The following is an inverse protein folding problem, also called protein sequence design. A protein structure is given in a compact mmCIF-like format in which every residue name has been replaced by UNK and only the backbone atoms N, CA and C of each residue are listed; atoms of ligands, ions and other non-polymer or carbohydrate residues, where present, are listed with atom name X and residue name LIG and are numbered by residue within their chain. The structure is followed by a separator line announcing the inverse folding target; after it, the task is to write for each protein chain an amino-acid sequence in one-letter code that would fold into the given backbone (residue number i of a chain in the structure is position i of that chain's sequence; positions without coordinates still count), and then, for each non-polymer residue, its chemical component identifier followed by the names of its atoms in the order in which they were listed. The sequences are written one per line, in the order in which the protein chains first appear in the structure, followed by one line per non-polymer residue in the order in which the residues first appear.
data_IF_215080512357
#
_entry.id   IF_215080512357
#
_cell.length_a   1.000
_cell.length_b   1.000
_cell.length_c   1.000
_cell.angle_alpha   90.00
_cell.angle_beta   90.00
_cell.angle_gamma   90.00
#
_symmetry.space_group_name_H-M   'P 1'
#
loop_
_entity.id
_entity.type
_entity.pdbx_description
1 polymer ?
#
# COMPACT_ATOMS: atom_id res chain seq x y z
N UNK A 1 8.02 18.36 21.53
CA UNK A 1 7.48 17.07 21.50
C UNK A 1 7.56 16.19 20.16
N UNK A 2 7.80 14.76 20.88
CA UNK A 2 7.82 13.70 19.92
C UNK A 2 6.91 13.11 19.16
N UNK A 3 7.03 13.31 17.59
CA UNK A 3 5.85 13.17 16.49
C UNK A 3 5.86 12.13 16.07
N UNK A 4 5.13 11.03 15.83
CA UNK A 4 4.97 9.95 15.03
C UNK A 4 4.02 9.81 14.36
N UNK A 5 4.49 9.63 12.70
CA UNK A 5 3.69 9.50 12.03
C UNK A 5 4.02 8.03 11.09
N UNK A 6 2.49 7.31 10.53
CA UNK A 6 2.49 6.18 9.84
C UNK A 6 2.91 6.90 8.01
N UNK A 7 2.87 6.14 6.80
CA UNK A 7 3.17 6.41 5.95
C UNK A 7 1.85 6.38 4.98
N UNK A 8 1.43 4.65 4.49
CA UNK A 8 0.19 4.50 3.78
C UNK A 8 -1.04 5.14 4.63
N UNK A 9 -1.87 5.43 3.83
CA UNK A 9 -2.84 6.14 4.10
C UNK A 9 -3.13 7.37 5.11
N UNK A 10 -1.85 7.89 5.32
CA UNK A 10 -1.47 8.95 6.60
C UNK A 10 -0.78 10.50 6.06
N UNK A 11 0.18 10.22 4.99
CA UNK A 11 1.15 10.83 4.34
C UNK A 11 0.85 10.86 2.81
N UNK A 12 0.78 9.77 2.36
CA UNK A 12 0.38 9.16 1.61
C UNK A 12 -1.08 8.57 0.68
N UNK A 13 -1.85 9.34 -0.03
CA UNK A 13 -2.58 8.58 -0.38
C UNK A 13 -2.32 6.56 -1.43
N UNK A 14 -2.66 5.77 -0.65
CA UNK A 14 -2.09 4.84 -0.84
C UNK A 14 -3.29 4.08 -1.57
N UNK A 15 -4.63 4.29 -1.20
CA UNK A 15 -6.29 3.63 -1.39
C UNK A 15 -6.49 4.17 -2.90
N UNK A 16 -6.33 5.45 -2.67
CA UNK A 16 -6.48 5.81 -4.35
C UNK A 16 -5.37 6.26 -5.45
N UNK A 17 -4.06 6.41 -5.16
CA UNK A 17 -3.16 6.06 -6.18
C UNK A 17 -2.27 5.12 -6.59
N UNK A 18 -2.27 4.00 -5.20
CA UNK A 18 -1.45 2.83 -5.60
C UNK A 18 -2.28 1.67 -5.98
N UNK A 19 -3.71 1.32 -5.05
CA UNK A 19 -3.98 0.31 -4.77
C UNK A 19 -4.82 -0.14 -6.16
N UNK A 20 -5.42 0.84 -6.98
CA UNK A 20 -5.96 0.53 -8.40
C UNK A 20 -4.97 -0.17 -9.28
N UNK A 21 -3.44 0.11 -9.47
CA UNK A 21 -2.57 -0.18 -10.57
C UNK A 21 -2.23 -1.52 -9.90
N UNK A 22 -1.92 -1.83 -8.71
CA UNK A 22 -1.62 -2.91 -8.32
C UNK A 22 -2.25 -3.85 -8.03
N UNK A 23 -4.08 -4.02 -7.59
CA UNK A 23 -4.90 -4.69 -8.04
C UNK A 23 -4.95 -5.17 -9.74
N UNK A 24 -4.98 -3.98 -10.70
CA UNK A 24 -4.75 -4.59 -11.63
C UNK A 24 -3.91 -5.58 -12.13
N UNK A 25 -2.71 -5.13 -12.05
CA UNK A 25 -1.41 -6.54 -11.85
C UNK A 25 -2.10 -7.60 -11.47
N UNK A 26 -2.24 -7.75 -10.13
CA UNK A 26 -3.15 -8.78 -9.64
C UNK A 26 -3.81 -9.45 -9.88
N UNK A 27 -4.70 -9.12 -10.82
CA UNK A 27 -5.76 -8.98 -11.38
C UNK A 27 -5.14 -9.95 -12.93
N UNK A 28 -4.03 -9.52 -13.38
CA UNK A 28 -3.42 -10.16 -14.74
C UNK A 28 -2.70 -11.46 -14.26
N UNK A 29 -1.62 -11.43 -13.12
CA UNK A 29 -1.46 -12.43 -12.32
C UNK A 29 -2.36 -13.79 -12.57
N UNK A 30 -3.17 -13.23 -11.91
CA UNK A 30 -4.26 -14.21 -11.35
C UNK A 30 -4.35 -15.06 -12.81
N UNK A 31 -4.88 -14.12 -13.95
CA UNK A 31 -5.23 -15.35 -15.35
C UNK A 31 -4.08 -15.64 -15.70
N UNK A 32 -3.05 -15.31 -15.38
CA UNK A 32 -1.64 -16.05 -16.04
C UNK A 32 -1.63 -17.21 -15.61
N UNK A 33 -2.27 -17.68 -13.90
CA UNK A 33 -2.75 -19.09 -13.21
C UNK A 33 -3.41 -19.23 -13.50
N UNK A 34 -4.74 -19.27 -14.25
CA UNK A 34 -5.48 -19.81 -14.91
C UNK A 34 -6.65 -18.92 -14.26
N UNK A 35 -7.07 -17.94 -14.37
CA UNK A 35 -8.15 -17.42 -12.82
C UNK A 35 -9.12 -17.10 -14.58
N UNK A 36 -9.81 -17.66 -15.30
CA UNK A 36 -10.74 -17.64 -16.10
C UNK A 36 -11.75 -16.47 -15.98
N UNK A 37 -11.36 -15.22 -16.74
CA UNK A 37 -12.63 -13.79 -16.38
C UNK A 37 -12.95 -13.62 -18.21
N UNK A 38 -14.29 -13.41 -18.30
CA UNK A 38 -15.32 -13.15 -18.78
C UNK A 38 -14.82 -12.28 -19.80
N UNK A 39 -14.99 -10.93 -18.96
CA UNK A 39 -14.21 -9.63 -19.25
C UNK A 39 -13.05 -9.27 -18.44
N UNK A 40 -12.15 -8.90 -18.67
CA UNK A 40 -11.03 -8.30 -17.57
C UNK A 40 -11.60 -6.97 -17.28
N UNK A 41 -11.84 -5.74 -17.49
CA UNK A 41 -12.29 -4.64 -17.56
C UNK A 41 -13.55 -4.54 -16.17
N UNK A 42 -14.65 -5.55 -16.20
CA UNK A 42 -15.68 -5.71 -15.59
C UNK A 42 -14.83 -6.44 -14.34
N UNK A 43 -14.07 -7.50 -14.46
CA UNK A 43 -14.00 -8.16 -13.35
C UNK A 43 -12.68 -6.80 -12.54
N UNK A 44 -12.22 -6.40 -13.04
CA UNK A 44 -11.09 -5.53 -12.32
C UNK A 44 -12.23 -4.41 -11.61
N UNK A 45 -13.21 -3.96 -12.54
CA UNK A 45 -13.86 -2.70 -11.31
C UNK A 45 -14.51 -3.72 -10.73
N UNK A 46 -15.17 -4.96 -10.13
CA UNK A 46 -15.86 -5.64 -9.33
C UNK A 46 -14.96 -5.58 -8.55
N UNK A 47 -13.37 -5.85 -8.59
CA UNK A 47 -12.00 -6.24 -7.82
C UNK A 47 -12.00 -5.16 -6.84
N UNK A 48 -11.87 -3.81 -7.69
CA UNK A 48 -11.72 -2.51 -7.35
C UNK A 48 -13.22 -2.15 -6.24
N UNK A 49 -14.47 -2.18 -6.26
CA UNK A 49 -15.37 -2.21 -5.76
C UNK A 49 -15.63 -3.16 -4.43
N UNK A 50 -15.02 -4.31 -4.43
CA UNK A 50 -14.96 -5.34 -3.21
C UNK A 50 -13.82 -4.64 -2.67
N UNK A 51 -12.64 -4.03 -3.02
CA UNK A 51 -11.43 -3.53 -2.44
C UNK A 51 -12.22 -2.29 -0.95
N UNK A 52 -12.92 -1.22 -1.79
CA UNK A 52 -13.54 -0.34 -0.73
C UNK A 52 -14.45 -0.83 0.04
N UNK A 53 -14.62 -2.07 0.02
CA UNK A 53 -16.35 -2.56 1.34
C UNK A 53 -15.41 -3.38 2.50
N UNK A 54 -14.08 -3.53 1.92
CA UNK A 54 -12.90 -4.56 3.09
C UNK A 54 -12.07 -3.86 3.81
N UNK A 55 -11.56 -4.13 4.81
CA UNK A 55 -10.26 -3.47 5.37
C UNK A 55 -9.37 -4.05 5.22
N UNK A 56 -8.99 -5.12 4.38
CA UNK A 56 -7.60 -5.31 3.26
C UNK A 56 -8.23 -5.56 1.97
N UNK A 57 -6.99 -5.64 1.14
CA UNK A 57 -6.81 -5.90 -0.32
C UNK A 57 -6.56 -7.61 0.25
N UNK A 58 -6.54 -8.42 1.07
CA UNK A 58 -6.26 -9.26 1.07
C UNK A 58 -7.91 -9.93 1.27
N UNK A 59 -8.50 -9.45 2.12
CA UNK A 59 -10.53 -9.56 2.24
C UNK A 59 -10.95 -9.55 0.88
N UNK A 60 -10.90 -8.53 0.20
CA UNK A 60 -11.32 -8.24 -1.25
C UNK A 60 -10.41 -9.01 -2.28
N UNK A 61 -9.60 -9.44 -2.19
CA UNK A 61 -9.21 -10.26 -3.25
C UNK A 61 -10.00 -12.13 -2.48
N UNK A 62 -9.65 -12.58 -1.44
CA UNK A 62 -10.76 -13.98 -1.16
C UNK A 62 -11.97 -13.71 -1.34
N UNK A 63 -12.64 -12.70 -1.26
CA UNK A 63 -14.35 -12.67 -1.83
C UNK A 63 -14.34 -12.46 -3.64
N UNK A 64 -13.21 -12.25 -4.28
CA UNK A 64 -13.75 -11.86 -5.46
C UNK A 64 -12.73 -13.44 -5.82
N UNK A 65 -12.45 -14.04 -5.62
CA UNK A 65 -11.76 -14.88 -5.62
C UNK A 65 -12.97 -16.24 -5.66
N UNK A 66 -13.43 -16.46 -4.37
CA UNK A 66 -14.70 -17.38 -4.05
C UNK A 66 -15.62 -17.11 -5.19
N UNK A 67 -16.43 -15.72 -4.94
CA UNK A 67 -17.08 -14.95 -6.14
C UNK A 67 -17.10 -15.97 -7.67
N UNK A 68 -15.78 -16.00 -7.78
CA UNK A 68 -15.40 -16.38 -9.57
C UNK A 68 -14.90 -17.72 -9.50
N UNK A 69 -14.95 -18.28 -8.03
CA UNK A 69 -14.84 -20.17 -8.19
C UNK A 69 -13.08 -20.11 -8.46
N UNK A 70 -12.28 -19.04 -8.42
CA UNK A 70 -10.93 -19.37 -8.68
C UNK A 70 -10.21 -20.26 -8.37
N UNK A 71 -9.02 -20.85 -8.99
CA UNK A 71 -8.07 -22.04 -8.37
C UNK A 71 -7.40 -21.22 -7.15
N UNK A 72 -6.98 -21.96 -6.21
CA UNK A 72 -6.17 -21.55 -4.83
C UNK A 72 -4.90 -20.75 -5.06
N UNK A 73 -4.55 -20.99 -6.27
CA UNK A 73 -3.33 -20.67 -6.70
C UNK A 73 -2.99 -18.98 -6.82
N UNK A 74 -4.32 -18.58 -7.30
CA UNK A 74 -4.63 -17.25 -7.61
C UNK A 74 -4.48 -16.50 -6.65
N UNK A 75 -4.90 -16.97 -5.21
CA UNK A 75 -4.56 -16.48 -3.80
C UNK A 75 -3.17 -15.87 -4.10
N UNK A 76 -1.83 -16.42 -3.84
CA UNK A 76 -0.48 -16.27 -3.58
C UNK A 76 0.04 -15.43 -4.52
N UNK A 77 -0.27 -15.57 -5.66
CA UNK A 77 0.39 -14.75 -6.91
C UNK A 77 -0.12 -13.27 -6.85
N UNK A 78 -1.74 -13.29 -6.38
CA UNK A 78 -2.21 -11.68 -5.91
C UNK A 78 -1.74 -10.93 -4.72
N UNK A 79 -1.32 -11.86 -3.79
CA UNK A 79 -1.19 -11.36 -2.71
C UNK A 79 0.48 -11.02 -2.72
N UNK A 80 1.55 -11.53 -3.72
CA UNK A 80 2.51 -11.27 -3.78
C UNK A 80 2.52 -10.14 -4.61
N UNK A 81 2.26 -9.68 -5.60
CA UNK A 81 1.94 -8.85 -6.57
C UNK A 81 0.83 -7.30 -5.41
N UNK A 82 0.44 -8.16 -4.40
CA UNK A 82 -0.09 -6.51 -4.07
C UNK A 82 1.15 -6.36 -2.78
N UNK A 83 1.33 -7.30 -1.55
CA UNK A 83 2.31 -6.95 -0.84
C UNK A 83 3.53 -7.34 -0.77
N UNK A 84 4.44 -7.89 -1.51
CA UNK A 84 5.54 -8.54 -1.50
C UNK A 84 6.18 -7.62 -3.09
N UNK A 85 5.70 -7.39 -4.30
CA UNK A 85 6.16 -6.89 -5.23
C UNK A 85 4.71 -5.51 -5.90
N UNK A 86 4.69 -5.03 -5.41
CA UNK A 86 3.26 -4.04 -5.85
C UNK A 86 4.29 -2.90 -7.22
N UNK A 87 3.60 -2.94 -8.16
CA UNK A 87 4.24 -2.37 -9.53
C UNK A 87 3.13 -1.44 -9.52
N UNK A 88 3.54 -0.34 -9.39
CA UNK A 88 2.64 1.15 -9.83
C UNK A 88 3.77 2.38 -10.31
N UNK A 89 3.54 2.53 -11.73
CA UNK A 89 3.72 3.51 -12.52
C UNK A 89 3.69 5.01 -12.17
N UNK A 90 1.89 5.04 -11.75
CA UNK A 90 1.62 6.25 -11.67
C UNK A 90 2.41 7.11 -10.73
N UNK A 91 2.50 8.29 -10.61
CA UNK A 91 2.55 8.55 -9.55
C UNK A 91 2.20 8.79 -8.35
N UNK A 92 2.85 8.91 -6.94
CA UNK A 92 2.44 8.18 -5.61
C UNK A 92 1.88 9.64 -5.32
N UNK A 93 0.65 10.22 -4.91
CA UNK A 93 0.19 11.54 -4.38
C UNK A 93 0.09 11.67 -2.71
N UNK A 94 1.18 12.48 -2.27
CA UNK A 94 0.87 12.74 -0.84
C UNK A 94 -0.18 13.40 -0.79
N UNK A 95 -0.84 13.13 0.54
CA UNK A 95 -2.41 13.27 1.37
C UNK A 95 -1.88 14.89 1.40
N UNK A 96 -3.46 15.42 1.07
CA UNK A 96 -3.47 17.13 1.27
C UNK A 96 -2.78 17.88 2.36
N UNK A 97 -1.62 19.02 2.33
CA UNK A 97 -0.63 19.68 3.25
C UNK A 97 0.28 18.63 3.76
N UNK A 98 0.05 17.54 3.62
CA UNK A 98 1.11 16.39 4.20
C UNK A 98 2.64 16.65 3.96
N UNK A 99 3.23 17.43 2.86
CA UNK A 99 4.54 17.91 2.76
C UNK A 99 4.37 19.03 3.62
N UNK A 100 4.00 20.27 3.53
CA UNK A 100 3.85 21.77 4.12
C UNK A 100 3.66 21.05 5.72
N UNK A 101 2.62 19.99 5.95
CA UNK A 101 3.03 20.02 7.65
C UNK A 101 3.93 19.05 8.11
N UNK A 102 4.97 18.26 7.26
CA UNK A 102 6.08 17.54 7.12
C UNK A 102 6.81 18.77 7.72
N UNK A 103 7.46 19.58 6.88
CA UNK A 103 8.13 20.81 7.07
C UNK A 103 7.77 21.82 7.79
N UNK A 104 6.62 22.27 8.41
CA UNK A 104 6.39 22.83 9.41
C UNK A 104 6.49 22.31 10.75
N UNK A 105 6.33 20.98 10.94
CA UNK A 105 6.83 20.18 12.14
C UNK A 105 8.31 19.81 11.94
N UNK A 106 8.83 19.73 11.26
CA UNK A 106 10.22 19.26 11.42
C UNK A 106 11.19 20.07 11.91
N UNK A 107 10.47 21.33 11.69
CA UNK A 107 11.11 22.50 12.46
C UNK A 107 11.43 23.16 13.61
N UNK A 108 10.46 21.85 14.58
CA UNK A 108 10.17 22.44 16.07
C UNK A 108 10.08 21.15 17.09
N UNK A 109 9.66 19.99 15.95
CA UNK A 109 9.45 18.70 16.58
C UNK A 109 10.29 17.87 16.09
N UNK A 110 11.17 16.54 16.75
CA UNK A 110 11.45 15.64 16.19
C UNK A 110 10.56 14.66 15.52
N UNK A 111 10.15 14.45 13.99
CA UNK A 111 9.79 13.43 13.56
C UNK A 111 10.20 12.10 13.50
N UNK A 112 9.43 11.59 13.33
CA UNK A 112 9.87 9.77 13.25
C UNK A 112 8.87 9.17 12.42
N UNK A 113 9.14 8.30 10.84
CA UNK A 113 8.13 7.43 10.88
C UNK A 113 8.71 5.86 10.93
N UNK A 114 6.97 5.39 11.03
CA UNK A 114 6.84 4.01 11.10
C UNK A 114 6.08 3.31 10.40
N UNK A 115 6.56 3.09 9.17
CA UNK A 115 5.81 2.34 8.35
C UNK A 115 5.66 0.63 8.21
N UNK A 116 4.57 -0.20 7.45
CA UNK A 116 4.73 -2.06 7.20
C UNK A 116 5.22 -2.09 5.82
N UNK A 117 5.70 -2.58 5.63
CA UNK A 117 6.54 -3.22 4.30
C UNK A 117 7.67 -2.85 4.23
N UNK A 118 8.37 -3.50 2.96
CA UNK A 118 9.52 -3.65 2.36
C UNK A 118 10.65 -2.45 2.61
N UNK A 119 11.72 -2.02 2.79
CA UNK A 119 11.93 -0.79 2.68
C UNK A 119 12.37 -0.05 1.73
N UNK A 120 12.85 -0.74 0.71
CA UNK A 120 12.94 -0.62 -0.42
C UNK A 120 11.63 -0.07 -1.31
N UNK A 121 10.15 -0.42 -1.44
CA UNK A 121 9.12 0.01 -2.20
C UNK A 121 8.76 1.16 -0.86
N UNK A 122 8.47 0.97 0.55
CA UNK A 122 8.31 2.05 1.45
C UNK A 122 8.90 3.48 0.61
N UNK A 123 10.61 3.27 0.75
CA UNK A 123 11.58 4.70 0.38
C UNK A 123 10.38 4.68 -1.20
N UNK A 124 10.68 4.40 -2.31
CA UNK A 124 9.80 4.49 -3.49
C UNK A 124 8.93 5.17 -3.50
N UNK A 125 7.87 4.79 -2.41
CA UNK A 125 6.80 5.69 -2.58
C UNK A 125 7.42 7.01 -1.77
N UNK A 126 7.85 7.12 -0.97
CA UNK A 126 8.26 8.46 -0.55
C UNK A 126 8.74 9.13 -1.51
N UNK A 127 9.74 8.96 -2.23
CA UNK A 127 10.48 9.38 -3.31
C UNK A 127 9.42 10.05 -4.85
N UNK A 128 8.60 9.43 -4.74
CA UNK A 128 7.36 9.41 -5.58
C UNK A 128 6.07 10.47 -5.29
N UNK A 129 6.31 10.65 -3.94
CA UNK A 129 5.47 10.95 -3.33
C UNK A 129 6.08 12.66 -2.56
N UNK A 130 7.42 12.69 -3.09
CA UNK A 130 7.69 13.90 -3.11
C UNK A 130 7.89 14.59 -1.55
N UNK A 131 7.86 13.29 -0.54
CA UNK A 131 7.99 13.20 0.70
C UNK A 131 9.70 13.07 0.88
N UNK A 132 10.65 13.77 1.82
CA UNK A 132 11.31 13.90 2.38
C UNK A 132 12.25 13.16 3.23
N UNK A 133 13.36 12.36 2.90
CA UNK A 133 14.14 11.33 4.28
C UNK A 133 13.92 12.74 5.32
N UNK A 134 14.44 13.87 4.70
CA UNK A 134 14.86 14.87 5.74
C UNK A 134 14.46 15.47 6.72
N UNK A 135 12.98 15.07 6.69
CA UNK A 135 12.07 15.76 7.79
C UNK A 135 11.89 14.46 9.33
N UNK A 136 12.70 13.53 8.78
CA UNK A 136 12.78 12.43 10.11
C UNK A 136 13.49 12.41 10.53
N UNK A 137 13.87 12.49 11.57
CA UNK A 137 15.05 11.86 12.81
C UNK A 137 15.27 10.31 12.36
N UNK A 138 14.30 9.55 12.50
CA UNK A 138 14.54 7.98 12.20
C UNK A 138 13.22 7.95 11.33
N UNK A 139 13.51 6.39 10.23
CA UNK A 139 12.94 5.85 10.03
C UNK A 139 12.60 4.34 9.93
N UNK A 140 11.51 3.96 10.62
CA UNK A 140 11.63 2.42 11.08
C UNK A 140 10.32 1.85 10.19
N UNK A 141 11.26 0.62 9.38
CA UNK A 141 10.26 0.01 8.15
C UNK A 141 9.87 -1.57 8.89
N UNK A 142 8.98 -1.49 8.73
CA UNK A 142 8.56 -2.87 9.69
C UNK A 142 7.86 -3.98 8.82
N UNK A 143 8.60 -4.64 7.69
CA UNK A 143 8.18 -5.90 7.08
C UNK A 143 7.16 -7.21 7.65
N UNK A 144 7.60 -7.01 8.69
CA UNK A 144 7.01 -8.28 9.60
C UNK A 144 5.29 -7.26 10.30
N UNK A 145 4.48 -7.20 10.00
CA UNK A 145 2.82 -6.44 10.41
C UNK A 145 3.13 -5.83 11.94
N UNK A 146 4.41 -6.00 12.76
CA UNK A 146 4.25 -6.11 14.48
C UNK A 146 4.71 -4.69 14.54
N UNK A 147 3.88 -3.80 14.23
CA UNK A 147 4.85 -1.95 14.61
C UNK A 147 4.43 -1.70 16.28
N UNK A 148 4.14 -2.59 16.93
CA UNK A 148 3.75 -2.52 18.14
C UNK A 148 5.05 -2.50 18.99
N UNK A 149 6.16 -3.33 18.40
CA UNK A 149 7.42 -3.50 18.92
C UNK A 149 8.11 -2.21 19.03
N UNK A 150 8.07 -1.65 17.92
CA UNK A 150 9.01 -0.82 17.23
C UNK A 150 8.17 0.74 18.01
N UNK A 151 6.84 0.76 18.15
CA UNK A 151 5.94 1.98 18.86
C UNK A 151 6.68 2.12 20.34
N UNK A 152 7.28 0.94 21.42
CA UNK A 152 7.70 1.07 22.54
C UNK A 152 9.23 1.45 22.56
N UNK A 153 9.87 1.61 21.61
CA UNK A 153 11.49 1.82 21.13
C UNK A 153 11.91 3.44 20.58
N UNK A 154 10.40 4.02 20.23
CA UNK A 154 10.81 5.01 19.68
C UNK A 154 10.30 6.15 20.95
#
# INVERSE_FOLDING_TARGET
MLIIFDLDDTLIDTTGSIMPAVLKTALKEMQGVGLSLANFNRSYKELLRLNTYHVSAKEAILEFLEINNAPVACLDVALDAVYQNPSFKDPVQPLEDAVEVLEELSASHPLVLVTKGKEEVQREKMEKAGISSKYFTRLHFCPDRNKKKIYKKV
#
